data_IF_912353577322
#
_entry.id   IF_912353577322
#
_cell.length_a   1.000
_cell.length_b   1.000
_cell.length_c   1.000
_cell.angle_alpha   90.00
_cell.angle_beta   90.00
_cell.angle_gamma   90.00
#
_symmetry.space_group_name_H-M   'P 1'
#
loop_
_entity.id
_entity.type
_entity.pdbx_description
1 polymer ?
#
# COMPACT_ATOMS: atom_id res chain seq x y z
N UNK A 1 55.05 -39.50 11.82
CA UNK A 1 56.02 -41.02 11.48
C UNK A 1 54.85 -41.11 10.48
N UNK A 2 55.37 -41.30 9.01
CA UNK A 2 54.72 -42.04 8.02
C UNK A 2 53.50 -41.41 7.10
N UNK A 3 53.77 -40.34 6.25
CA UNK A 3 54.69 -40.43 5.01
C UNK A 3 53.20 -41.26 3.89
N UNK A 4 53.28 -40.83 2.94
CA UNK A 4 52.64 -42.22 1.43
C UNK A 4 51.71 -41.32 0.63
N UNK A 5 52.13 -40.52 0.17
CA UNK A 5 52.31 -40.77 -1.59
C UNK A 5 51.55 -41.57 -2.83
N UNK A 6 51.23 -40.51 -3.74
CA UNK A 6 51.18 -41.31 -5.25
C UNK A 6 49.85 -41.40 -5.81
N UNK A 7 49.01 -41.32 -6.41
CA UNK A 7 49.71 -40.97 -7.54
C UNK A 7 48.36 -40.46 -8.61
N UNK A 8 48.61 -39.63 -9.50
CA UNK A 8 48.98 -39.47 -10.58
C UNK A 8 47.81 -40.25 -11.90
N UNK A 9 46.19 -39.46 -13.09
CA UNK A 9 46.15 -39.75 -13.72
C UNK A 9 45.41 -38.68 -14.64
N UNK A 10 46.38 -38.50 -15.28
CA UNK A 10 45.83 -37.08 -16.42
C UNK A 10 44.93 -37.68 -17.50
N UNK A 11 44.13 -37.67 -18.07
CA UNK A 11 43.85 -38.06 -19.34
C UNK A 11 42.77 -35.97 -20.08
N UNK A 12 43.56 -35.99 -20.41
CA UNK A 12 43.42 -35.03 -22.18
C UNK A 12 42.53 -35.54 -22.93
N UNK A 13 41.62 -34.37 -23.39
CA UNK A 13 41.33 -34.29 -24.81
C UNK A 13 39.28 -33.97 -25.25
N UNK A 14 39.27 -32.83 -25.05
CA UNK A 14 38.70 -32.68 -26.26
C UNK A 14 37.99 -31.10 -26.63
N UNK A 15 39.32 -30.05 -27.13
CA UNK A 15 38.82 -29.35 -27.50
C UNK A 15 37.47 -28.94 -28.62
N UNK A 16 35.99 -28.49 -28.30
CA UNK A 16 35.36 -28.20 -29.70
C UNK A 16 35.17 -26.47 -29.61
N UNK A 17 35.96 -25.79 -30.26
CA UNK A 17 35.31 -24.41 -30.47
C UNK A 17 33.99 -24.56 -31.48
N UNK A 18 32.85 -24.03 -30.36
CA UNK A 18 31.92 -23.43 -30.99
C UNK A 18 32.19 -21.96 -31.06
N UNK A 19 32.17 -21.69 -32.07
CA UNK A 19 31.93 -20.36 -32.56
C UNK A 19 30.73 -19.79 -32.87
N UNK A 20 30.03 -19.10 -31.59
CA UNK A 20 28.41 -18.92 -31.46
C UNK A 20 28.96 -17.20 -32.20
N UNK A 21 28.19 -17.00 -33.39
CA UNK A 21 27.85 -15.27 -34.00
C UNK A 21 27.64 -14.53 -32.74
N UNK A 22 27.84 -13.42 -32.32
CA UNK A 22 27.69 -12.62 -31.69
C UNK A 22 27.14 -11.63 -32.51
N UNK A 23 25.83 -11.71 -33.05
CA UNK A 23 25.02 -10.49 -33.58
C UNK A 23 24.61 -9.44 -32.27
N UNK A 24 24.98 -8.49 -32.54
CA UNK A 24 24.70 -7.31 -31.48
C UNK A 24 23.42 -7.34 -31.15
N UNK A 25 22.50 -7.98 -30.66
CA UNK A 25 21.46 -7.22 -29.92
C UNK A 25 20.92 -5.79 -29.59
N UNK A 26 20.56 -5.27 -30.68
CA UNK A 26 19.86 -4.04 -30.34
C UNK A 26 19.25 -4.21 -29.36
N UNK A 27 19.35 -2.94 -27.96
CA UNK A 27 18.83 -2.90 -26.75
C UNK A 27 17.30 -1.73 -27.66
N UNK A 28 16.37 -2.98 -27.80
CA UNK A 28 15.07 -2.43 -27.66
C UNK A 28 14.72 -2.28 -26.17
N UNK A 29 14.36 -0.73 -26.35
CA UNK A 29 13.97 -0.47 -24.93
C UNK A 29 12.85 -0.97 -25.06
N UNK A 30 11.85 -1.95 -23.60
CA UNK A 30 10.79 -1.91 -23.62
C UNK A 30 10.04 -0.61 -23.18
N UNK A 31 8.70 -0.83 -24.52
CA UNK A 31 7.82 0.07 -24.20
C UNK A 31 7.02 -0.29 -22.87
N UNK A 32 6.93 1.03 -22.21
CA UNK A 32 5.71 0.34 -21.06
C UNK A 32 4.48 -0.81 -21.38
N UNK A 33 4.95 -1.87 -20.79
CA UNK A 33 3.88 -2.91 -20.82
C UNK A 33 2.78 -1.96 -20.16
N UNK A 34 1.54 -1.67 -20.97
CA UNK A 34 0.55 -1.47 -20.81
C UNK A 34 -0.19 -2.82 -19.90
N UNK A 35 -0.46 -2.53 -18.65
CA UNK A 35 -0.93 -3.76 -18.16
C UNK A 35 -2.13 -4.18 -18.56
N UNK A 36 -2.06 -5.28 -19.29
CA UNK A 36 -3.08 -6.12 -19.98
C UNK A 36 -4.25 -5.98 -19.10
N UNK A 37 -5.20 -5.69 -18.69
CA UNK A 37 -6.36 -6.44 -17.73
C UNK A 37 -6.64 -7.72 -19.00
N UNK A 38 -6.53 -8.68 -17.37
CA UNK A 38 -6.63 -9.48 -17.93
C UNK A 38 -8.05 -10.04 -17.81
N UNK A 39 -9.02 -10.24 -18.99
CA UNK A 39 -10.01 -10.57 -19.65
C UNK A 39 -11.14 -11.70 -17.98
N UNK A 40 -11.84 -10.85 -17.63
CA UNK A 40 -11.90 -11.65 -16.17
C UNK A 40 -11.90 -10.77 -14.58
N UNK A 41 -10.92 -10.32 -14.68
CA UNK A 41 -10.68 -9.65 -13.44
C UNK A 41 -10.98 -8.61 -13.05
N UNK A 42 -12.27 -8.26 -12.00
CA UNK A 42 -12.83 -7.20 -11.56
C UNK A 42 -12.04 -6.32 -11.12
N UNK A 43 -12.03 -5.08 -11.32
CA UNK A 43 -10.82 -4.08 -11.28
C UNK A 43 -10.45 -3.97 -9.72
N UNK A 44 -9.43 -3.76 -9.13
CA UNK A 44 -9.23 -3.73 -7.92
C UNK A 44 -9.64 -2.02 -7.19
N UNK A 45 -10.25 -2.21 -5.79
CA UNK A 45 -10.29 -0.98 -5.40
C UNK A 45 -9.32 0.06 -5.16
N UNK A 46 -9.25 1.32 -5.28
CA UNK A 46 -7.86 2.21 -5.88
C UNK A 46 -8.56 3.52 -4.82
N UNK A 47 -8.33 3.96 -3.83
CA UNK A 47 -8.05 5.47 -3.26
C UNK A 47 -7.47 6.35 -4.12
N UNK A 48 -7.81 6.97 -4.80
CA UNK A 48 -7.30 8.09 -5.42
C UNK A 48 -6.97 9.75 -4.50
N UNK A 49 -7.96 9.82 -3.74
CA UNK A 49 -7.63 10.81 -2.99
C UNK A 49 -8.24 11.03 -1.42
N UNK A 50 -7.66 11.45 -0.33
CA UNK A 50 -7.98 11.67 0.99
C UNK A 50 -8.40 13.46 1.23
N UNK A 51 -8.96 13.74 1.85
CA UNK A 51 -8.85 15.18 2.10
C UNK A 51 -10.00 15.41 3.54
N UNK A 52 -9.52 16.51 4.46
CA UNK A 52 -10.22 16.44 5.39
C UNK A 52 -10.40 17.95 5.98
N UNK A 53 -10.94 18.47 6.93
CA UNK A 53 -11.21 19.55 7.59
C UNK A 53 -10.25 20.30 8.36
N UNK A 54 -9.12 19.71 8.54
CA UNK A 54 -7.98 19.96 9.44
C UNK A 54 -6.75 20.42 8.08
N UNK A 55 -5.85 21.38 9.39
CA UNK A 55 -5.08 21.83 8.66
C UNK A 55 -3.52 20.83 8.71
N UNK A 56 -3.26 20.49 7.95
CA UNK A 56 -1.65 19.61 8.15
C UNK A 56 -0.46 20.93 8.02
N UNK A 57 0.09 20.31 9.25
CA UNK A 57 1.70 21.20 10.01
C UNK A 57 2.72 20.05 10.19
N UNK A 58 3.49 19.81 9.31
CA UNK A 58 4.68 18.93 9.56
C UNK A 58 3.81 17.09 9.17
N UNK A 59 3.51 16.52 8.22
CA UNK A 59 2.98 15.99 8.06
C UNK A 59 1.92 15.00 9.13
N UNK A 60 1.33 15.76 10.33
CA UNK A 60 -0.01 15.47 11.15
C UNK A 60 -0.87 16.84 10.70
N UNK A 61 -2.18 16.42 10.58
CA UNK A 61 -2.97 17.10 10.69
C UNK A 61 -3.50 17.52 12.24
N UNK A 62 -3.78 18.74 12.27
CA UNK A 62 -3.98 19.42 13.81
C UNK A 62 -5.02 19.61 14.00
N UNK A 63 -5.92 18.93 15.34
CA UNK A 63 -7.14 19.37 15.57
C UNK A 63 -6.85 19.74 16.78
N UNK A 64 -7.76 21.40 16.54
CA UNK A 64 -8.00 22.33 16.76
C UNK A 64 -9.02 22.21 18.63
N UNK A 65 -8.24 22.71 19.61
CA UNK A 65 -9.43 22.81 21.00
C UNK A 65 -10.10 23.08 20.67
N UNK A 66 -11.83 22.22 20.83
CA UNK A 66 -12.68 22.71 20.81
C UNK A 66 -13.50 22.07 19.75
N UNK A 67 -12.55 21.37 19.19
CA UNK A 67 -13.33 20.54 17.74
C UNK A 67 -14.26 19.64 18.13
N UNK A 68 -15.79 19.83 17.40
CA UNK A 68 -16.59 18.75 18.11
C UNK A 68 -16.69 17.73 16.90
N UNK A 69 -16.22 18.19 15.47
CA UNK A 69 -16.55 17.02 14.40
C UNK A 69 -15.38 17.65 13.63
N UNK A 70 -14.52 16.15 13.19
CA UNK A 70 -13.81 15.62 11.73
C UNK A 70 -14.52 15.10 10.41
N UNK A 71 -14.68 16.27 9.18
CA UNK A 71 -14.65 15.45 8.20
C UNK A 71 -13.64 15.09 7.13
N UNK A 72 -14.10 13.37 6.59
CA UNK A 72 -12.80 12.87 6.57
C UNK A 72 -14.10 13.09 4.94
N UNK A 73 -13.16 13.07 3.72
CA UNK A 73 -14.20 12.94 2.51
C UNK A 73 -12.59 12.52 1.40
N UNK A 74 -13.24 10.85 1.07
CA UNK A 74 -12.22 9.78 0.13
C UNK A 74 -12.97 9.52 -1.09
N UNK A 75 -12.32 9.94 -2.17
CA UNK A 75 -12.25 9.68 -3.46
C UNK A 75 -11.76 8.57 -3.50
N UNK A 76 -12.53 7.21 -4.18
CA UNK A 76 -12.17 5.88 -4.24
C UNK A 76 -12.79 5.19 -5.86
N UNK A 77 -12.00 4.70 -6.33
CA UNK A 77 -12.90 3.69 -7.65
C UNK A 77 -12.96 2.46 -7.41
N UNK A 78 -13.82 1.49 -7.88
CA UNK A 78 -14.41 0.27 -7.47
C UNK A 78 -14.59 -0.04 -6.21
N UNK A 79 -15.34 0.69 -5.55
CA UNK A 79 -14.89 0.61 -4.25
C UNK A 79 -16.29 0.20 -3.97
N UNK A 80 -16.80 -0.45 -2.72
CA UNK A 80 -18.56 -0.61 -2.25
C UNK A 80 -18.59 -0.11 -0.63
N UNK A 81 -17.66 -0.03 0.03
CA UNK A 81 -17.62 0.38 1.13
C UNK A 81 -16.56 0.87 1.53
N UNK A 82 -15.94 2.16 2.12
CA UNK A 82 -15.03 2.76 3.20
C UNK A 82 -15.19 2.55 4.61
N UNK A 83 -14.22 2.28 5.28
CA UNK A 83 -13.76 2.00 6.87
C UNK A 83 -13.43 2.75 7.48
N UNK A 84 -13.37 3.40 8.28
CA UNK A 84 -12.66 4.45 9.31
C UNK A 84 -12.12 3.98 10.45
N UNK A 85 -10.39 4.50 10.61
CA UNK A 85 -9.89 3.10 11.77
C UNK A 85 -9.17 4.47 12.57
N UNK A 86 -8.96 4.19 13.83
CA UNK A 86 -8.36 4.75 14.76
C UNK A 86 -7.49 4.46 15.72
N UNK A 87 -6.13 4.29 15.37
CA UNK A 87 -5.06 3.71 16.62
C UNK A 87 -4.03 4.78 17.37
N UNK A 88 -3.43 4.23 18.38
CA UNK A 88 -2.43 5.37 18.81
C UNK A 88 -1.11 5.13 17.93
N UNK A 89 -0.38 6.31 18.19
CA UNK A 89 0.74 6.50 17.68
C UNK A 89 1.73 5.33 17.94
N UNK A 90 2.46 4.64 17.19
CA UNK A 90 3.28 3.40 17.77
C UNK A 90 2.91 2.39 18.20
N UNK A 91 1.48 1.87 17.78
CA UNK A 91 0.97 0.95 18.00
C UNK A 91 0.91 0.43 16.26
N UNK A 92 1.26 -0.76 15.62
CA UNK A 92 1.12 -1.46 14.51
C UNK A 92 0.09 -2.51 14.95
N UNK A 93 -0.06 -2.87 15.69
CA UNK A 93 -1.32 -4.11 15.83
C UNK A 93 -2.66 -3.46 15.94
N UNK A 94 -3.01 -4.57 14.55
CA UNK A 94 -4.59 -4.35 14.81
C UNK A 94 -5.47 -4.24 15.37
N UNK A 95 -5.17 -5.18 16.79
CA UNK A 95 -5.92 -5.13 17.82
C UNK A 95 -6.75 -4.19 18.82
N UNK A 96 -4.93 -3.31 18.04
CA UNK A 96 -5.37 -1.59 19.43
C UNK A 96 -6.52 -0.12 18.09
N UNK A 97 -6.41 -0.92 17.36
CA UNK A 97 -7.46 -0.15 16.27
C UNK A 97 -9.02 -0.40 16.52
N UNK A 98 -9.80 0.57 16.52
CA UNK A 98 -11.07 0.97 16.78
C UNK A 98 -11.76 1.48 15.50
N UNK A 99 -12.93 0.99 15.39
CA UNK A 99 -13.56 1.60 13.97
C UNK A 99 -14.51 2.94 14.39
N UNK A 100 -14.28 3.75 13.60
CA UNK A 100 -14.70 5.49 14.02
C UNK A 100 -15.97 5.63 13.19
N UNK A 101 -16.25 5.21 11.85
CA UNK A 101 -17.46 5.45 11.26
C UNK A 101 -16.59 4.43 9.99
N UNK A 102 -18.12 4.15 9.42
CA UNK A 102 -17.92 3.75 7.86
C UNK A 102 -18.97 4.13 7.39
N UNK A 103 -19.20 4.67 5.60
CA UNK A 103 -19.95 4.51 4.57
C UNK A 103 -19.53 3.20 3.31
N UNK A 104 -21.47 3.11 3.16
CA UNK A 104 -21.33 2.42 2.28
C UNK A 104 -22.01 2.91 0.90
N UNK A 105 -22.99 3.88 1.02
CA UNK A 105 -23.46 4.54 -0.12
C UNK A 105 -22.57 5.76 -0.59
N UNK A 106 -21.86 5.43 -1.58
CA UNK A 106 -21.01 5.97 -2.21
C UNK A 106 -21.71 6.85 -3.32
N UNK A 107 -22.97 7.03 -3.72
CA UNK A 107 -23.42 8.07 -5.27
C UNK A 107 -23.44 9.74 -4.26
N UNK A 108 -23.17 9.62 -3.35
CA UNK A 108 -22.57 11.13 -3.12
C UNK A 108 -21.29 11.56 -2.68
N UNK A 109 -20.20 10.60 -2.82
CA UNK A 109 -18.54 10.37 -2.40
C UNK A 109 -19.13 9.72 -1.00
N UNK A 110 -17.48 9.26 -0.89
CA UNK A 110 -17.30 8.45 0.34
C UNK A 110 -16.36 9.47 1.71
N UNK A 111 -17.14 9.76 2.34
CA UNK A 111 -17.23 10.48 3.47
C UNK A 111 -17.46 9.91 4.93
N UNK A 112 -17.43 11.08 6.38
CA UNK A 112 -17.26 10.59 7.25
C UNK A 112 -17.24 11.54 8.06
N UNK A 113 -18.42 12.09 9.13
CA UNK A 113 -18.20 13.09 9.83
C UNK A 113 -18.04 12.70 11.45
N UNK A 114 -16.89 12.28 11.58
CA UNK A 114 -16.41 11.90 12.95
C UNK A 114 -16.65 13.06 13.97
N UNK A 115 -17.39 12.24 15.04
CA UNK A 115 -17.68 13.32 16.49
C UNK A 115 -15.93 12.94 17.57
N UNK A 116 -15.25 13.87 17.12
CA UNK A 116 -13.76 13.64 18.20
C UNK A 116 -14.36 13.59 19.60
N UNK A 117 -14.60 14.72 20.02
CA UNK A 117 -15.14 14.27 21.81
C UNK A 117 -13.88 14.94 22.54
N UNK A 118 -14.07 15.16 23.88
CA UNK A 118 -12.76 16.10 24.37
C UNK A 118 -11.70 15.18 24.51
N UNK A 119 -11.22 14.28 23.90
CA UNK A 119 -10.01 13.21 24.50
C UNK A 119 -9.34 14.10 23.76
N UNK A 120 -7.46 14.31 24.12
CA UNK A 120 -6.10 14.53 23.90
C UNK A 120 -5.65 13.33 23.02
N UNK A 121 -5.77 13.93 21.21
CA UNK A 121 -5.03 12.95 20.41
C UNK A 121 -3.78 13.20 19.54
N UNK A 122 -3.02 11.58 19.64
CA UNK A 122 -1.94 11.35 19.08
C UNK A 122 -1.94 10.43 18.28
N UNK A 123 -2.54 10.06 17.02
CA UNK A 123 -3.00 8.78 16.91
C UNK A 123 -3.01 8.68 15.46
N UNK A 124 -2.98 7.58 14.69
CA UNK A 124 -3.51 7.29 13.30
C UNK A 124 -4.92 7.59 12.49
N UNK A 125 -5.45 7.48 11.49
CA UNK A 125 -6.49 7.90 11.11
C UNK A 125 -6.15 6.52 10.09
N UNK A 126 -6.84 5.73 10.05
CA UNK A 126 -6.67 3.99 8.88
C UNK A 126 -7.93 4.39 7.93
N UNK A 127 -7.74 4.68 6.77
CA UNK A 127 -9.20 4.32 5.74
C UNK A 127 -8.80 3.54 4.80
N UNK A 128 -9.84 2.05 4.88
CA UNK A 128 -10.01 1.29 4.08
C UNK A 128 -10.85 1.29 3.09
N UNK A 129 -10.47 1.75 2.26
CA UNK A 129 -11.52 0.87 0.79
C UNK A 129 -11.86 -0.31 -0.13
N UNK A 130 -12.95 -0.78 0.31
CA UNK A 130 -13.28 -2.90 0.44
C UNK A 130 -13.57 -2.58 -1.44
N UNK A 131 -13.37 -3.06 -1.95
CA UNK A 131 -13.47 -3.52 -3.26
C UNK A 131 -14.89 -3.72 -4.19
N UNK A 132 -15.34 -4.13 -5.06
CA UNK A 132 -16.82 -4.15 -5.49
C UNK A 132 -16.62 -5.66 -5.60
N UNK A 133 -15.34 -6.38 -5.66
CA UNK A 133 -15.14 -7.74 -6.09
C UNK A 133 -15.00 -8.65 -4.51
N UNK A 134 -15.34 -8.01 -3.64
CA UNK A 134 -15.26 -8.76 -2.39
C UNK A 134 -14.15 -8.99 -2.01
N UNK A 135 -12.81 -8.77 -2.07
CA UNK A 135 -11.45 -9.19 -2.44
C UNK A 135 -10.35 -8.56 -1.95
N UNK A 136 -10.43 -7.36 -3.03
CA UNK A 136 -9.47 -6.02 -2.86
C UNK A 136 -9.78 -5.38 -1.85
N UNK A 137 -8.31 -4.46 -1.34
CA UNK A 137 -8.69 -3.38 -0.92
C UNK A 137 -7.33 -2.75 -0.82
N UNK A 138 -7.76 -1.19 -0.59
CA UNK A 138 -6.81 -0.39 -0.96
C UNK A 138 -6.79 0.67 0.61
N UNK A 139 -5.81 0.89 1.27
CA UNK A 139 -5.80 1.97 2.72
C UNK A 139 -5.31 3.33 2.38
N UNK A 140 -5.17 3.56 2.89
CA UNK A 140 -4.58 5.38 3.22
C UNK A 140 -4.48 5.81 4.40
N UNK A 141 -3.05 6.38 5.54
CA UNK A 141 -3.26 6.52 6.71
C UNK A 141 -2.73 7.85 6.64
N UNK A 142 -3.33 8.31 7.30
CA UNK A 142 -2.92 10.24 8.16
C UNK A 142 -2.52 9.87 9.41
N UNK A 143 -1.71 10.95 9.92
CA UNK A 143 -1.42 11.09 11.32
C UNK A 143 -2.12 12.47 11.88
N UNK A 144 -3.00 11.86 13.13
CA UNK A 144 -3.51 13.52 13.64
C UNK A 144 -2.99 13.79 14.99
N UNK A 145 -2.96 14.62 15.54
CA UNK A 145 -2.49 14.88 16.91
C UNK A 145 -3.65 16.02 17.45
N UNK A 146 -3.70 16.67 19.02
CA UNK A 146 -4.56 17.77 19.26
C UNK A 146 -3.95 18.73 18.97
N UNK A 147 -4.06 20.18 19.02
CA UNK A 147 -3.13 21.34 19.07
C UNK A 147 -3.09 21.26 21.21
#
# INVERSE_FOLDING_TARGET
>A
MKVIKWMTAAVLLCCTFVLGSCSPQQAENPLPEDQEEQPGQLPQAKITNVSTTLEERDNWFVVPENTETVTFKVEAEHTNTVLFWIAPTGTETGKERKIIGYDADGSDGWSLEWKVGNQALHDHISIEALGVDGRTMDSYTLNIHSD
#
